data_IF_529139796093
#
_entry.id   IF_529139796093
#
_cell.length_a   1.000
_cell.length_b   1.000
_cell.length_c   1.000
_cell.angle_alpha   90.00
_cell.angle_beta   90.00
_cell.angle_gamma   90.00
#
_symmetry.space_group_name_H-M   'P 1'
#
loop_
_entity.id
_entity.type
_entity.pdbx_description
1 polymer ?
#
# COMPACT_ATOMS: atom_id res chain seq x y z
N UNK A 1 13.38 27.14 -19.38
CA UNK A 1 13.79 26.32 -17.85
C UNK A 1 12.46 26.34 -17.22
N UNK A 2 11.68 26.93 -17.29
CA UNK A 2 10.56 27.08 -16.54
C UNK A 2 9.84 25.21 -17.54
N UNK A 3 9.48 25.08 -18.54
CA UNK A 3 9.01 23.99 -19.36
C UNK A 3 9.96 22.62 -18.96
N UNK A 4 11.28 22.97 -18.86
CA UNK A 4 11.88 21.74 -18.36
C UNK A 4 11.57 21.00 -17.72
N UNK A 5 11.30 22.19 -16.19
CA UNK A 5 10.75 21.64 -14.84
C UNK A 5 9.36 21.26 -14.67
N UNK A 6 8.50 21.61 -15.83
CA UNK A 6 7.28 20.96 -15.74
C UNK A 6 7.33 19.68 -16.77
N UNK A 7 8.37 19.14 -17.41
CA UNK A 7 8.71 18.15 -18.09
C UNK A 7 9.03 17.18 -17.03
N UNK A 8 10.07 17.94 -16.18
CA UNK A 8 10.81 16.73 -15.00
C UNK A 8 9.70 16.28 -14.02
N UNK A 9 8.61 17.23 -13.65
CA UNK A 9 7.81 16.79 -12.54
C UNK A 9 7.19 15.75 -13.25
N UNK A 10 6.29 16.09 -15.08
CA UNK A 10 5.47 15.15 -15.53
C UNK A 10 6.30 13.85 -15.29
N UNK A 11 7.25 13.31 -15.35
CA UNK A 11 8.14 12.03 -15.37
C UNK A 11 8.01 11.63 -14.01
N UNK A 12 8.60 12.33 -12.96
CA UNK A 12 8.78 12.14 -11.69
C UNK A 12 7.34 11.30 -11.29
N UNK A 13 6.28 12.17 -11.57
CA UNK A 13 5.12 11.41 -11.02
C UNK A 13 4.79 9.81 -11.65
N UNK A 14 5.53 9.76 -12.93
CA UNK A 14 5.27 8.65 -13.80
C UNK A 14 6.19 7.43 -12.92
N UNK A 15 7.38 8.03 -12.46
CA UNK A 15 8.11 7.13 -11.87
C UNK A 15 7.85 6.93 -10.76
N UNK A 16 6.95 7.68 -9.70
CA UNK A 16 7.00 7.59 -8.48
C UNK A 16 6.02 6.17 -8.46
N UNK A 17 5.41 5.61 -9.20
CA UNK A 17 4.72 4.26 -9.46
C UNK A 17 5.42 3.14 -9.45
N UNK A 18 6.72 3.95 -9.97
CA UNK A 18 7.63 1.97 -10.26
C UNK A 18 8.55 2.43 -9.32
N UNK A 19 8.24 1.15 -8.38
CA UNK A 19 9.06 1.15 -7.02
C UNK A 19 9.67 -0.22 -7.17
N UNK A 20 11.10 -0.33 -7.02
CA UNK A 20 11.87 -1.13 -7.15
C UNK A 20 11.86 -1.95 -6.57
N UNK A 21 11.74 -3.68 -7.04
CA UNK A 21 12.45 -4.54 -5.74
C UNK A 21 13.00 -4.27 -4.53
N UNK A 22 12.39 -5.32 -3.68
CA UNK A 22 12.88 -5.39 -2.30
C UNK A 22 12.76 -4.53 -1.05
N UNK A 23 12.94 -4.94 0.20
CA UNK A 23 12.46 -4.93 1.12
C UNK A 23 12.82 -2.80 1.23
N UNK A 24 11.62 -2.11 1.83
CA UNK A 24 11.85 -0.98 1.88
C UNK A 24 11.00 -0.55 3.09
N UNK A 25 11.68 0.57 3.73
CA UNK A 25 11.00 1.53 4.47
C UNK A 25 9.33 2.13 4.49
N UNK A 26 8.27 1.74 4.70
CA UNK A 26 7.10 2.79 3.85
C UNK A 26 6.06 3.33 5.18
N UNK A 27 5.97 4.68 4.41
CA UNK A 27 5.08 5.21 5.38
C UNK A 27 3.31 4.88 4.74
N UNK A 28 2.23 4.81 5.88
CA UNK A 28 0.63 4.46 5.07
C UNK A 28 0.59 6.10 5.25
N UNK A 29 0.46 6.73 4.17
CA UNK A 29 0.32 7.94 3.22
C UNK A 29 -1.54 8.77 3.66
N UNK A 30 -2.09 7.72 2.58
CA UNK A 30 -3.48 7.40 2.10
C UNK A 30 -4.15 6.33 2.61
N UNK A 31 -5.38 6.48 2.89
CA UNK A 31 -6.59 5.40 3.19
C UNK A 31 -7.72 5.59 2.40
N UNK A 32 -8.00 5.05 1.45
CA UNK A 32 -9.62 5.37 0.84
C UNK A 32 -10.11 3.98 0.69
N UNK A 33 -11.90 4.92 0.69
CA UNK A 33 -12.67 3.40 0.57
C UNK A 33 -13.40 4.13 -0.74
N UNK A 34 -13.02 3.21 -1.77
CA UNK A 34 -13.84 3.48 -2.88
C UNK A 34 -14.59 2.46 -3.38
N UNK A 35 -15.75 2.93 -4.72
CA UNK A 35 -16.82 1.71 -5.31
C UNK A 35 -15.78 0.85 -5.68
N UNK A 36 -16.39 -0.16 -6.07
CA UNK A 36 -15.52 -1.35 -7.18
C UNK A 36 -16.14 -1.17 -8.62
N UNK A 37 -15.23 -1.30 -9.31
CA UNK A 37 -15.50 -0.62 -10.78
C UNK A 37 -16.72 -1.39 -11.37
N UNK A 38 -16.74 -2.48 -11.03
CA UNK A 38 -17.86 -3.92 -11.63
C UNK A 38 -18.29 -4.37 -10.64
N UNK A 39 -19.24 -3.55 -9.96
CA UNK A 39 -20.07 -4.29 -8.80
C UNK A 39 -20.92 -5.44 -9.04
N UNK A 40 -21.21 -6.57 -8.51
CA UNK A 40 -22.24 -7.66 -8.89
C UNK A 40 -22.55 -8.67 -7.89
N UNK A 41 -23.17 -9.39 -8.72
CA UNK A 41 -23.78 -10.34 -7.67
C UNK A 41 -22.37 -11.07 -6.48
N UNK A 42 -22.22 -11.47 -5.96
CA UNK A 42 -20.78 -11.94 -5.03
C UNK A 42 -19.62 -11.14 -4.84
N UNK A 43 -20.02 -10.35 -5.45
CA UNK A 43 -18.32 -9.37 -5.23
C UNK A 43 -18.70 -7.92 -4.48
N UNK A 44 -17.66 -7.59 -3.69
CA UNK A 44 -17.37 -6.15 -2.75
C UNK A 44 -18.17 -5.15 -4.05
N UNK A 45 -18.78 -4.63 -2.89
CA UNK A 45 -19.46 -3.10 -3.91
C UNK A 45 -18.45 -2.67 -3.10
N UNK A 46 -17.59 -2.51 -1.78
CA UNK A 46 -16.50 -1.38 -1.86
C UNK A 46 -15.01 -1.91 -1.46
N UNK A 47 -13.96 -1.29 -2.06
CA UNK A 47 -12.67 -1.01 -1.90
C UNK A 47 -11.97 -0.52 -0.65
N UNK A 48 -10.94 -0.99 0.16
CA UNK A 48 -10.00 -0.18 0.84
C UNK A 48 -8.92 -0.26 0.27
N UNK A 49 -8.07 1.01 -0.57
CA UNK A 49 -7.19 1.26 -0.70
C UNK A 49 -6.08 2.30 0.39
N UNK A 50 -5.04 1.30 0.32
CA UNK A 50 -4.03 1.69 1.49
C UNK A 50 -2.93 2.44 0.15
N UNK A 51 -2.40 3.62 0.26
CA UNK A 51 -1.37 4.05 -0.33
C UNK A 51 -0.10 4.49 0.67
N UNK A 52 1.10 4.05 0.28
CA UNK A 52 2.62 3.51 1.23
C UNK A 52 3.42 4.80 -0.16
N UNK A 53 4.51 5.89 0.88
CA UNK A 53 5.32 6.32 0.49
C UNK A 53 6.35 5.56 0.70
N UNK A 54 6.94 5.09 0.02
CA UNK A 54 8.17 3.94 -0.05
C UNK A 54 9.91 5.03 -0.06
N UNK A 55 10.34 4.41 0.93
CA UNK A 55 11.55 4.80 0.99
C UNK A 55 12.81 4.15 0.04
N UNK A 56 13.24 3.98 -0.82
CA UNK A 56 13.87 3.44 -1.99
C UNK A 56 15.38 4.01 -2.05
N UNK A 57 15.98 3.23 -2.52
CA UNK A 57 17.64 3.50 -3.07
C UNK A 57 17.68 4.33 -4.13
N UNK A 58 16.47 4.34 -5.45
CA UNK A 58 16.00 5.48 -5.94
C UNK A 58 15.34 6.50 -5.45
N UNK A 59 15.07 6.76 -4.34
CA UNK A 59 14.70 7.87 -3.81
C UNK A 59 12.77 7.26 -3.33
N UNK A 60 12.35 8.45 -3.41
CA UNK A 60 11.28 8.05 -2.43
C UNK A 60 9.79 7.60 -3.66
N UNK A 61 9.51 6.36 -3.08
CA UNK A 61 8.07 5.65 -4.69
C UNK A 61 6.91 5.85 -3.50
N UNK A 62 6.04 5.51 -4.38
CA UNK A 62 4.69 5.48 -4.27
C UNK A 62 4.15 3.85 -4.32
N UNK A 63 3.53 2.97 -3.87
CA UNK A 63 3.16 1.63 -3.80
C UNK A 63 1.54 1.57 -3.15
N UNK A 64 0.62 0.97 -3.93
CA UNK A 64 -0.69 1.30 -3.25
C UNK A 64 -1.71 -0.41 -3.40
N UNK A 65 -2.21 -1.00 -2.49
CA UNK A 65 -2.68 -2.29 -2.73
C UNK A 65 -4.07 -2.26 -1.97
N UNK A 66 -5.53 -2.33 -2.75
CA UNK A 66 -7.11 -2.84 -2.42
C UNK A 66 -7.47 -3.65 -1.81
N UNK A 67 -8.38 -4.08 -1.22
CA UNK A 67 -8.48 -5.20 -0.70
C UNK A 67 -10.83 -4.74 -0.86
N UNK A 68 -11.49 -5.74 -0.87
CA UNK A 68 -12.74 -5.64 -0.22
C UNK A 68 -12.82 -5.38 1.28
N UNK A 69 -14.07 -4.43 1.39
CA UNK A 69 -14.19 -3.51 2.43
C UNK A 69 -15.01 -4.32 3.48
N UNK A 70 -14.72 -5.85 3.62
CA UNK A 70 -15.38 -6.50 4.15
C UNK A 70 -14.09 -7.15 5.31
N UNK A 71 -14.65 -7.03 6.57
CA UNK A 71 -13.77 -7.50 7.93
C UNK A 71 -14.84 -9.43 8.11
N UNK A 72 -13.64 -10.18 7.97
CA UNK A 72 -13.76 -11.18 8.22
C UNK A 72 -12.54 -12.32 8.46
N UNK A 73 -12.90 -13.09 9.84
CA UNK A 73 -11.24 -13.44 10.61
C UNK A 73 -10.35 -14.31 9.54
N UNK A 74 -10.59 -14.56 8.17
CA UNK A 74 -9.78 -15.47 6.88
C UNK A 74 -9.60 -14.58 5.65
N UNK A 75 -10.24 -13.49 5.64
CA UNK A 75 -9.59 -12.38 4.72
C UNK A 75 -8.39 -11.86 4.24
N UNK A 76 -8.29 -11.12 3.12
CA UNK A 76 -6.87 -10.66 2.91
C UNK A 76 -6.74 -9.14 3.54
N UNK A 77 -7.96 -8.71 3.98
CA UNK A 77 -7.85 -7.57 4.98
C UNK A 77 -6.77 -7.41 6.40
N UNK A 78 -7.82 -8.49 6.47
CA UNK A 78 -7.18 -8.91 8.43
C UNK A 78 -6.02 -9.47 8.39
N UNK A 79 -5.51 -10.38 7.07
CA UNK A 79 -4.53 -10.70 6.97
C UNK A 79 -3.11 -10.19 6.78
N UNK A 80 -3.46 -8.81 6.24
CA UNK A 80 -2.52 -7.94 5.78
C UNK A 80 -2.62 -6.76 6.97
N UNK A 81 -3.44 -6.46 7.76
CA UNK A 81 -3.65 -5.80 8.87
C UNK A 81 -2.20 -6.57 10.27
N UNK A 82 -2.57 -7.57 10.35
CA UNK A 82 -2.34 -8.67 11.18
C UNK A 82 -0.69 -8.58 10.92
N UNK A 83 -0.43 -8.97 9.78
CA UNK A 83 0.97 -9.21 9.41
C UNK A 83 1.94 -7.70 10.02
N UNK A 84 0.98 -7.04 9.75
CA UNK A 84 1.86 -4.84 9.96
C UNK A 84 1.73 -4.75 11.19
N UNK A 85 0.52 -5.09 11.83
CA UNK A 85 1.19 -5.21 13.61
C UNK A 85 1.64 -6.32 13.94
N UNK A 86 2.22 -7.01 13.38
CA UNK A 86 3.29 -8.21 13.67
C UNK A 86 2.18 -9.15 14.90
N UNK A 87 1.41 -9.42 14.50
CA UNK A 87 0.21 -9.70 15.49
C UNK A 87 -0.41 -9.12 16.44
N UNK A 88 -0.73 -8.16 16.72
CA UNK A 88 -1.05 -7.24 17.41
C UNK A 88 -2.03 -6.53 17.21
N UNK A 89 -2.97 -7.00 16.90
CA UNK A 89 -4.21 -6.13 16.50
C UNK A 89 -5.21 -4.87 17.24
N UNK A 90 -4.72 -5.31 19.03
CA UNK A 90 -5.14 -4.87 19.41
C UNK A 90 -5.11 -2.85 19.56
N UNK A 91 -4.03 -2.81 18.77
CA UNK A 91 -3.78 -0.82 18.57
C UNK A 91 -4.91 -0.29 17.54
N UNK A 92 -5.36 -1.23 17.17
CA UNK A 92 -6.33 -0.97 15.64
C UNK A 92 -7.65 -1.23 16.29
N UNK A 93 -8.08 -1.30 17.43
CA UNK A 93 -9.36 -1.95 17.90
C UNK A 93 -9.68 -0.43 18.95
N UNK A 94 -11.23 -0.21 18.46
CA UNK A 94 -11.83 0.90 19.67
C UNK A 94 -12.07 -0.07 20.73
N UNK A 95 -13.29 0.58 21.17
CA UNK A 95 -14.14 0.77 23.10
C UNK A 95 -15.53 -0.56 22.33
N UNK A 96 -15.26 -0.72 20.98
CA UNK A 96 -16.73 -1.65 20.69
C UNK A 96 -15.89 -2.80 19.89
N UNK A 97 -14.74 -2.62 20.03
CA UNK A 97 -14.19 -4.01 19.66
C UNK A 97 -14.10 -3.78 18.30
N UNK A 98 -14.50 -2.90 17.58
CA UNK A 98 -14.59 -2.73 16.12
C UNK A 98 -12.91 -2.35 15.41
N UNK A 99 -12.32 -2.81 14.08
CA UNK A 99 -10.87 -2.01 13.62
C UNK A 99 -11.05 -0.81 13.18
N UNK A 100 -10.78 -0.16 13.94
CA UNK A 100 -10.79 1.15 13.27
C UNK A 100 -9.45 1.18 11.95
N UNK A 101 -9.78 1.39 10.74
CA UNK A 101 -8.85 1.27 9.67
C UNK A 101 -8.00 2.13 9.81
N UNK A 102 -8.46 3.51 9.62
CA UNK A 102 -8.20 5.19 9.70
C UNK A 102 -6.75 5.36 10.48
N UNK A 103 -6.52 4.43 12.00
CA UNK A 103 -5.58 4.48 12.76
C UNK A 103 -4.12 3.83 12.09
N UNK A 104 -4.36 3.50 11.07
CA UNK A 104 -3.04 3.27 10.24
C UNK A 104 -1.97 3.97 9.96
N UNK A 105 -3.20 5.74 9.12
CA UNK A 105 -2.74 6.29 8.31
C UNK A 105 -1.09 7.31 8.98
N UNK A 106 -0.40 7.53 8.57
CA UNK A 106 1.28 7.87 9.50
C UNK A 106 1.57 6.66 9.95
N UNK A 107 1.79 5.42 9.98
CA UNK A 107 1.84 4.22 10.62
C UNK A 107 3.46 4.16 9.51
N UNK A 108 4.11 3.41 10.08
CA UNK A 108 5.55 2.93 9.53
C UNK A 108 5.16 1.66 9.39
N UNK A 109 6.31 0.96 7.92
CA UNK A 109 6.14 -0.46 7.84
C UNK A 109 7.18 -0.91 6.77
N UNK A 110 7.57 -1.87 7.36
CA UNK A 110 8.70 -2.19 6.11
C UNK A 110 7.54 -3.41 5.18
N UNK A 111 8.26 -2.87 3.36
CA UNK A 111 7.41 -3.50 2.66
C UNK A 111 8.08 -4.54 2.17
N UNK A 112 7.13 -5.53 1.61
CA UNK A 112 8.01 -6.27 0.24
C UNK A 112 7.58 -5.94 -0.84
N UNK A 113 8.26 -5.82 -1.97
CA UNK A 113 7.87 -5.24 -2.96
C UNK A 113 8.66 -6.24 -4.02
N UNK A 114 7.78 -6.64 -4.65
CA UNK A 114 7.85 -7.37 -5.93
C UNK A 114 7.24 -7.32 -7.38
N UNK A 115 8.14 -7.33 -8.60
CA UNK A 115 7.36 -6.86 -9.94
C UNK A 115 6.66 -7.86 -10.22
N UNK A 116 5.26 -7.61 -10.96
CA UNK A 116 4.76 -8.80 -11.59
C UNK A 116 5.84 -9.31 -13.13
N UNK A 117 4.88 -9.93 -13.63
CA UNK A 117 5.38 -10.53 -15.39
C UNK A 117 4.90 -9.93 -15.87
N UNK A 118 3.76 -9.24 -15.94
CA UNK A 118 2.86 -8.45 -17.33
C UNK A 118 3.66 -6.87 -16.67
N UNK A 119 3.88 -5.87 -17.83
CA UNK A 119 3.96 -4.36 -18.02
C UNK A 119 3.32 -4.04 -18.08
N UNK A 120 2.70 -2.37 -17.42
CA UNK A 120 1.95 -1.73 -17.33
C UNK A 120 1.69 -1.10 -18.60
N UNK A 121 1.09 -0.44 -18.80
CA UNK A 121 0.94 0.65 -19.84
C UNK A 121 2.05 1.67 -20.30
N UNK A 122 2.99 1.95 -19.08
CA UNK A 122 3.93 2.98 -19.30
C UNK A 122 5.36 1.90 -19.60
N UNK A 123 5.46 0.75 -19.92
CA UNK A 123 6.08 -0.48 -20.46
C UNK A 123 7.25 -0.80 -18.34
N UNK A 124 6.64 -0.41 -17.68
CA UNK A 124 7.10 -1.01 -16.33
C UNK A 124 6.21 -2.10 -15.34
N UNK A 125 7.19 -3.19 -15.06
CA UNK A 125 6.13 -4.46 -14.64
C UNK A 125 5.25 -3.93 -13.60
N UNK A 126 4.26 -4.13 -13.39
CA UNK A 126 3.37 -3.94 -12.42
C UNK A 126 4.45 -4.38 -11.18
N UNK A 127 3.88 -2.90 -10.07
CA UNK A 127 4.44 -3.14 -8.64
C UNK A 127 3.61 -3.98 -7.80
N UNK A 128 3.92 -4.78 -6.65
CA UNK A 128 3.14 -6.17 -6.41
C UNK A 128 3.55 -5.95 -4.61
N UNK A 129 3.11 -5.37 -3.64
CA UNK A 129 3.18 -5.23 -2.32
C UNK A 129 3.02 -6.93 -2.25
N UNK A 130 3.96 -7.53 -1.62
CA UNK A 130 4.11 -9.00 -2.07
C UNK A 130 4.12 -9.29 0.00
N UNK A 131 4.48 -8.40 0.51
CA UNK A 131 4.28 -8.34 2.19
C UNK A 131 4.39 -7.43 3.05
N UNK A 132 4.12 -7.11 4.34
CA UNK A 132 4.07 -5.75 4.99
C UNK A 132 4.09 -6.72 6.26
N UNK A 133 5.19 -5.84 6.89
CA UNK A 133 5.77 -5.95 8.79
C UNK A 133 5.63 -4.84 9.59
N UNK A 134 6.03 -5.00 10.29
CA UNK A 134 6.34 -4.22 11.31
C UNK A 134 7.25 -3.32 11.42
N UNK A 135 7.53 -2.24 11.26
CA UNK A 135 8.86 -1.08 11.15
C UNK A 135 9.50 -1.79 11.35
N UNK A 136 11.10 -1.61 11.41
CA UNK A 136 12.36 -2.35 11.48
C UNK A 136 12.83 -3.11 11.67
N UNK A 137 11.26 -4.27 11.30
CA UNK A 137 11.89 -5.43 11.15
C UNK A 137 13.00 -6.03 10.57
N UNK A 138 12.97 -5.76 9.10
CA UNK A 138 14.38 -6.20 7.98
C UNK A 138 15.26 -5.23 7.70
N UNK A 139 14.70 -3.66 8.31
CA UNK A 139 15.23 -2.35 8.16
C UNK A 139 15.99 -1.81 9.61
N UNK A 140 17.11 -1.81 9.80
CA UNK A 140 17.51 -1.10 11.25
C UNK A 140 17.51 0.16 10.60
N UNK A 141 16.94 0.86 11.65
CA UNK A 141 17.18 2.72 11.68
C UNK A 141 18.24 3.18 12.51
#
# INVERSE_FOLDING_TARGET
MVLERSNNMKMEVKDKFHCPQGVWHATCEVITLEDAKKPGPGKPSKLVRFRFAVDTDEGERLAAISFPAESAPDNELDGFMCSWMGGDMKRLRNEDGEIEVARLVGEECDLYIEHGKKKSKYSYPFVIIAGIYPAGRFIKR
#
